data_IF_617520680732
#
_entry.id   IF_617520680732
#
_cell.length_a   1.000
_cell.length_b   1.000
_cell.length_c   1.000
_cell.angle_alpha   90.00
_cell.angle_beta   90.00
_cell.angle_gamma   90.00
#
_symmetry.space_group_name_H-M   'P 1'
#
loop_
_entity.id
_entity.type
_entity.pdbx_description
1 polymer ?
#
# COMPACT_ATOMS: atom_id res chain seq x y z
N UNK A 1 12.55 7.96 9.87
CA UNK A 1 12.18 8.74 8.54
C UNK A 1 13.45 9.63 7.95
N UNK A 2 14.03 9.39 7.48
CA UNK A 2 15.14 10.55 6.13
C UNK A 2 14.63 11.32 5.48
N UNK A 3 13.88 10.42 4.89
CA UNK A 3 13.23 11.36 3.50
C UNK A 3 11.64 11.17 3.53
N UNK A 4 10.42 11.66 3.77
CA UNK A 4 9.36 11.08 4.19
C UNK A 4 8.66 11.14 2.46
N UNK A 5 9.30 11.24 1.57
CA UNK A 5 9.04 11.56 0.01
C UNK A 5 9.52 10.32 -0.49
N UNK A 6 10.07 9.14 -0.03
CA UNK A 6 10.33 7.88 -0.48
C UNK A 6 9.33 7.04 -0.02
N UNK A 7 7.97 7.57 1.03
CA UNK A 7 7.53 6.77 1.88
C UNK A 7 6.68 5.86 0.39
N UNK A 8 6.66 4.45 0.42
CA UNK A 8 6.02 3.51 -0.27
C UNK A 8 4.46 2.85 0.27
N UNK A 9 3.53 2.84 -0.36
CA UNK A 9 2.31 2.13 0.05
C UNK A 9 1.46 1.21 -0.79
N UNK A 10 0.56 0.53 -0.60
CA UNK A 10 0.16 -0.33 -1.43
C UNK A 10 -0.40 -0.25 -2.56
N UNK A 11 -0.66 1.03 -3.28
CA UNK A 11 -1.10 2.14 -4.43
C UNK A 11 -0.52 0.87 -5.68
N UNK A 12 -0.76 -0.38 -6.17
CA UNK A 12 -0.19 -0.39 -7.18
C UNK A 12 -0.41 0.33 -8.85
N UNK A 13 0.21 0.76 -9.37
CA UNK A 13 0.68 1.68 -9.91
C UNK A 13 0.51 1.19 -11.62
N UNK A 14 -0.01 1.26 -12.14
CA UNK A 14 -0.56 1.17 -14.04
C UNK A 14 -0.17 2.06 -14.46
N UNK A 15 0.31 3.26 -14.32
CA UNK A 15 0.89 4.28 -14.87
C UNK A 15 2.55 4.16 -14.94
N UNK A 16 3.14 3.10 -14.79
CA UNK A 16 4.84 3.42 -14.75
C UNK A 16 5.07 2.42 -15.82
N UNK A 17 4.30 1.66 -16.71
CA UNK A 17 4.63 0.41 -17.55
C UNK A 17 4.13 -0.72 -16.86
N UNK A 18 5.24 -1.60 -17.58
CA UNK A 18 4.75 -3.16 -17.58
C UNK A 18 5.83 -3.09 -16.64
N UNK A 19 5.20 -4.16 -15.31
CA UNK A 19 5.62 -4.32 -13.97
C UNK A 19 5.03 -5.68 -13.72
N UNK A 20 6.43 -6.18 -12.45
CA UNK A 20 6.17 -7.45 -11.90
C UNK A 20 5.81 -7.26 -10.54
N UNK A 21 5.19 -8.23 -9.91
CA UNK A 21 5.14 -8.42 -8.41
C UNK A 21 6.16 -9.34 -7.75
N UNK A 22 6.57 -9.08 -6.98
CA UNK A 22 7.85 -9.78 -6.65
C UNK A 22 7.00 -10.51 -5.15
N UNK A 23 6.72 -11.55 -4.78
CA UNK A 23 6.77 -12.08 -2.80
C UNK A 23 7.78 -12.51 -2.42
N UNK A 24 8.53 -11.89 -1.13
CA UNK A 24 9.18 -11.67 -0.17
C UNK A 24 8.85 -12.80 0.88
N UNK A 25 8.79 -14.26 0.38
CA UNK A 25 8.48 -15.26 1.57
C UNK A 25 9.49 -15.41 2.60
N UNK A 26 9.56 -14.52 4.08
CA UNK A 26 10.18 -14.80 5.35
C UNK A 26 9.92 -15.98 5.84
N UNK A 27 8.54 -16.72 5.87
CA UNK A 27 8.28 -17.81 5.92
C UNK A 27 8.64 -19.76 5.39
N UNK A 28 9.74 -18.96 4.14
CA UNK A 28 10.64 -20.12 3.69
C UNK A 28 10.11 -21.28 3.28
N UNK A 29 8.70 -20.90 3.00
CA UNK A 29 7.77 -22.23 2.23
C UNK A 29 7.12 -22.82 3.94
N UNK A 30 7.16 -22.59 5.01
CA UNK A 30 6.87 -23.16 6.04
C UNK A 30 5.11 -23.26 5.86
N UNK A 31 4.34 -22.30 5.18
CA UNK A 31 3.00 -22.06 5.01
C UNK A 31 2.00 -22.40 6.12
N UNK A 32 2.75 -22.13 7.40
CA UNK A 32 1.98 -22.20 8.55
C UNK A 32 0.59 -21.75 8.67
N UNK A 33 -0.24 -22.67 8.95
CA UNK A 33 -1.56 -22.19 9.30
C UNK A 33 -2.32 -22.19 10.55
N UNK A 34 -1.47 -22.23 11.51
CA UNK A 34 -2.85 -22.20 13.12
C UNK A 34 -2.48 -20.62 13.67
N UNK A 35 -3.86 -20.68 14.43
CA UNK A 35 -4.04 -19.29 14.67
C UNK A 35 -3.77 -17.88 13.75
N UNK A 36 -4.50 -18.25 12.32
CA UNK A 36 -4.59 -17.75 11.19
C UNK A 36 -5.66 -17.07 10.69
N UNK A 37 -6.28 -16.07 10.68
CA UNK A 37 -7.79 -15.34 10.03
C UNK A 37 -8.27 -16.36 9.80
N UNK A 38 -7.78 -17.29 8.52
CA UNK A 38 -8.76 -18.67 7.79
C UNK A 38 -8.64 -19.43 9.07
N UNK A 39 -8.15 -19.91 10.06
CA UNK A 39 -8.43 -20.83 11.04
C UNK A 39 -9.66 -20.03 12.07
N UNK A 40 -9.44 -18.88 12.14
CA UNK A 40 -10.18 -18.39 12.88
C UNK A 40 -11.91 -18.61 12.42
N UNK A 41 -11.99 -17.80 11.00
CA UNK A 41 -13.49 -18.17 10.50
C UNK A 41 -13.75 -19.31 10.36
N UNK A 42 -13.10 -20.74 10.35
CA UNK A 42 -13.60 -22.01 10.79
C UNK A 42 -13.44 -22.38 11.57
N UNK A 43 -13.54 -21.42 12.71
CA UNK A 43 -14.22 -22.00 14.20
C UNK A 43 -12.56 -22.63 14.74
N UNK A 44 -11.43 -22.58 14.37
CA UNK A 44 -10.21 -23.73 14.79
C UNK A 44 -9.28 -22.78 15.07
N UNK A 45 -8.44 -23.20 15.46
CA UNK A 45 -6.93 -22.51 16.31
C UNK A 45 -6.09 -22.98 14.88
N UNK A 46 -6.10 -24.40 14.29
CA UNK A 46 -4.92 -25.11 13.55
C UNK A 46 -3.95 -25.53 14.47
N UNK A 47 -2.90 -26.27 14.33
CA UNK A 47 -1.91 -26.92 14.78
C UNK A 47 -0.26 -25.86 14.98
N UNK A 48 0.27 -25.03 14.06
CA UNK A 48 1.53 -24.42 14.19
C UNK A 48 1.22 -22.76 13.76
N UNK A 49 1.48 -21.96 14.47
CA UNK A 49 1.20 -20.93 13.45
C UNK A 49 2.83 -20.25 13.40
N UNK A 50 2.81 -18.93 12.21
CA UNK A 50 4.14 -18.61 11.87
C UNK A 50 4.63 -17.73 13.23
N UNK A 51 5.60 -17.98 12.80
CA UNK A 51 7.11 -17.28 13.49
C UNK A 51 8.58 -17.12 12.82
N UNK A 52 9.43 -15.92 13.84
CA UNK A 52 10.39 -15.58 12.73
C UNK A 52 12.02 -16.87 13.32
N UNK A 53 12.02 -17.76 12.63
CA UNK A 53 12.83 -19.10 12.70
C UNK A 53 14.09 -18.21 12.51
N UNK A 54 14.73 -16.96 11.61
CA UNK A 54 15.74 -16.50 11.50
C UNK A 54 15.62 -15.13 11.24
N UNK A 55 15.88 -14.35 12.60
CA UNK A 55 16.23 -12.91 13.06
C UNK A 55 17.35 -11.80 12.13
N UNK A 56 18.26 -12.59 11.52
CA UNK A 56 19.17 -12.08 10.77
C UNK A 56 18.40 -11.70 9.27
N UNK A 57 17.82 -13.03 8.74
CA UNK A 57 16.87 -12.66 7.28
C UNK A 57 15.87 -11.83 7.53
N UNK A 58 14.95 -11.62 8.89
CA UNK A 58 14.51 -10.25 8.92
C UNK A 58 15.11 -8.85 8.78
N UNK A 59 16.61 -8.73 9.43
CA UNK A 59 17.44 -7.34 9.40
C UNK A 59 17.78 -7.65 8.14
N UNK A 60 18.45 -8.79 7.28
CA UNK A 60 18.72 -8.17 5.75
C UNK A 60 17.43 -8.00 4.81
N UNK A 61 16.44 -8.24 5.64
CA UNK A 61 14.74 -8.33 4.40
C UNK A 61 14.95 -6.55 4.71
N UNK A 62 14.61 -6.47 5.97
CA UNK A 62 14.57 -4.78 6.06
C UNK A 62 15.81 -3.88 5.25
N UNK A 63 16.99 -4.34 5.62
CA UNK A 63 18.43 -3.17 5.15
C UNK A 63 18.07 -3.16 3.87
N UNK A 64 17.75 -4.52 3.00
CA UNK A 64 17.59 -4.60 1.43
C UNK A 64 16.59 -3.67 1.07
N UNK A 65 15.19 -3.73 1.72
CA UNK A 65 14.14 -3.11 1.06
C UNK A 65 14.32 -1.41 1.48
N UNK A 66 14.97 -1.28 2.44
CA UNK A 66 15.53 0.56 2.48
C UNK A 66 16.22 0.68 1.46
N UNK A 67 17.31 -0.28 0.99
CA UNK A 67 17.89 -0.17 -0.39
C UNK A 67 17.76 0.52 -1.49
N UNK A 68 16.83 -0.93 -1.91
CA UNK A 68 15.74 -0.98 -3.26
C UNK A 68 14.95 0.16 -3.42
N UNK A 69 14.13 1.23 -1.86
CA UNK A 69 13.41 1.83 -1.50
C UNK A 69 13.81 3.42 -2.37
N UNK A 70 15.46 3.27 -1.61
CA UNK A 70 15.92 4.74 -1.82
C UNK A 70 16.76 4.87 -3.33
N UNK A 71 16.77 3.88 -3.87
CA UNK A 71 17.23 3.56 -5.41
C UNK A 71 16.29 3.86 -6.09
N UNK A 72 14.72 3.91 -5.82
CA UNK A 72 13.86 4.51 -6.59
C UNK A 72 13.68 3.07 -7.39
N UNK A 73 13.44 1.40 -7.10
CA UNK A 73 13.42 0.85 -7.63
C UNK A 73 12.14 -0.27 -7.56
N UNK A 74 11.23 0.12 -5.81
CA UNK A 74 10.43 -0.06 -6.13
C UNK A 74 9.04 0.92 -6.37
N UNK A 75 7.77 0.46 -7.00
CA UNK A 75 7.32 0.95 -7.18
C UNK A 75 5.42 1.37 -6.06
N UNK A 76 5.28 -0.24 -5.86
CA UNK A 76 4.64 -0.12 -4.35
C UNK A 76 5.17 -1.28 -3.25
N UNK A 77 4.73 -1.21 -2.28
CA UNK A 77 4.93 -2.10 -0.99
C UNK A 77 3.18 -2.62 -0.41
N UNK A 78 3.93 -3.42 0.28
CA UNK A 78 2.76 -4.14 1.12
C UNK A 78 3.41 -5.51 1.87
N UNK A 79 3.20 -5.23 3.14
CA UNK A 79 3.70 -6.64 3.99
C UNK A 79 2.37 -7.58 4.19
N UNK A 80 2.97 -9.10 4.31
CA UNK A 80 1.71 -10.03 4.80
C UNK A 80 1.56 -9.99 6.18
N UNK A 81 0.37 -10.09 6.36
CA UNK A 81 0.02 -10.07 7.77
C UNK A 81 -1.03 -10.80 8.12
N UNK A 82 -2.64 -10.23 8.47
CA UNK A 82 -4.27 -11.32 8.46
C UNK A 82 -4.46 -11.12 7.40
N UNK A 83 -4.64 -12.76 6.99
CA UNK A 83 -5.07 -13.09 5.86
C UNK A 83 -4.27 -13.68 4.85
N UNK A 84 -3.10 -13.21 5.19
CA UNK A 84 -2.10 -13.84 4.11
C UNK A 84 -2.09 -13.29 2.82
N UNK A 85 -1.00 -13.64 2.26
CA UNK A 85 -1.02 -13.28 1.01
C UNK A 85 -2.21 -12.87 -0.14
N UNK A 86 -3.30 -13.71 0.23
CA UNK A 86 -4.47 -12.87 -0.75
C UNK A 86 -4.89 -11.91 -0.05
N UNK A 87 -5.01 -11.67 1.28
CA UNK A 87 -5.54 -9.93 1.27
C UNK A 87 -4.45 -8.89 1.60
N UNK A 88 -2.91 -9.25 1.40
CA UNK A 88 -2.12 -8.33 1.09
C UNK A 88 -2.16 -8.27 -0.91
N UNK A 89 -2.25 -9.10 -1.78
CA UNK A 89 -2.36 -9.13 -2.99
C UNK A 89 -4.06 -8.20 -3.14
N UNK A 90 -4.97 -8.14 -2.49
CA UNK A 90 -6.58 -7.79 -2.76
C UNK A 90 -6.48 -6.32 -2.10
N UNK A 91 -5.87 -6.46 -1.01
CA UNK A 91 -5.78 -4.74 -0.35
C UNK A 91 -5.01 -3.85 -1.81
N UNK A 92 -3.46 -4.31 -1.87
CA UNK A 92 -2.87 -3.72 -3.04
C UNK A 92 -4.01 -3.51 -4.28
N UNK A 93 -4.25 -4.71 -4.51
CA UNK A 93 -5.38 -4.23 -5.86
C UNK A 93 -6.23 -3.33 -5.52
N UNK A 94 -7.24 -3.05 -4.32
CA UNK A 94 -7.87 -2.11 -3.68
C UNK A 94 -7.35 -0.49 -3.88
N UNK A 95 -6.01 -0.46 -3.47
CA UNK A 95 -5.41 0.75 -3.40
C UNK A 95 -4.88 1.28 -4.66
N UNK A 96 -4.66 0.43 -5.52
CA UNK A 96 -4.45 0.23 -7.22
C UNK A 96 -5.35 0.37 -8.41
N UNK A 97 -6.66 0.22 -7.66
CA UNK A 97 -8.11 0.40 -8.34
C UNK A 97 -7.90 -0.46 -9.75
N UNK A 98 -6.55 -1.24 -9.76
CA UNK A 98 -6.50 -2.18 -10.83
C UNK A 98 -6.59 -3.75 -10.82
N UNK A 99 -7.23 -5.51 -11.48
CA UNK A 99 -7.24 -6.28 -11.75
C UNK A 99 -5.18 -6.56 -11.86
N UNK A 100 -5.23 -8.27 -11.11
CA UNK A 100 -4.13 -9.19 -11.18
C UNK A 100 -4.01 -10.25 -11.52
N UNK A 101 -2.36 -10.79 -11.91
CA UNK A 101 -2.86 -12.01 -12.54
C UNK A 101 -1.68 -12.85 -12.09
N UNK A 102 -2.11 -13.60 -10.82
CA UNK A 102 -0.91 -14.49 -9.86
C UNK A 102 -0.93 -15.99 -10.66
N UNK A 103 0.16 -16.14 -10.30
CA UNK A 103 0.67 -17.65 -10.68
C UNK A 103 1.27 -18.28 -9.34
N UNK A 104 1.56 -19.25 -8.67
CA UNK A 104 1.68 -20.06 -7.54
C UNK A 104 2.94 -21.22 -7.76
N UNK A 105 3.35 -21.57 -8.83
CA UNK A 105 3.92 -22.44 -9.36
C UNK A 105 5.35 -22.90 -9.04
N UNK A 106 5.74 -21.59 -8.72
CA UNK A 106 7.37 -21.89 -8.39
C UNK A 106 7.31 -21.71 -6.94
N UNK A 107 5.88 -21.62 -6.39
CA UNK A 107 5.62 -21.91 -4.83
C UNK A 107 5.65 -23.02 -4.26
N UNK A 108 6.36 -23.73 -2.99
CA UNK A 108 6.34 -24.60 -2.31
C UNK A 108 5.32 -24.73 -1.60
N UNK A 109 4.39 -25.70 -1.63
CA UNK A 109 3.26 -25.85 -0.77
C UNK A 109 1.78 -26.28 -1.22
N UNK A 110 0.91 -26.33 -0.96
CA UNK A 110 -0.65 -26.37 -1.09
C UNK A 110 -1.09 -25.19 -1.30
N UNK A 111 -2.01 -24.90 -2.43
CA UNK A 111 -2.58 -23.23 -2.68
C UNK A 111 -2.87 -22.57 -1.41
N UNK A 112 -4.14 -23.36 -0.76
CA UNK A 112 -4.72 -22.88 0.37
C UNK A 112 -3.45 -22.33 1.49
N UNK A 113 -2.52 -23.55 1.97
CA UNK A 113 -1.35 -22.36 2.35
C UNK A 113 -0.64 -21.62 1.90
N UNK A 114 -0.38 -21.46 0.73
CA UNK A 114 0.43 -20.68 0.29
C UNK A 114 -0.40 -18.93 0.28
N UNK A 115 -1.82 -18.92 -0.23
CA UNK A 115 -2.71 -17.74 -0.23
C UNK A 115 -3.09 -17.23 1.32
N UNK A 116 -3.11 -18.38 2.57
CA UNK A 116 -3.66 -17.85 3.90
C UNK A 116 -2.76 -18.31 4.66
N UNK A 117 -1.61 -18.55 4.43
CA UNK A 117 -0.34 -18.60 5.58
C UNK A 117 -0.23 -16.74 6.07
N UNK A 118 -0.01 -16.74 7.43
CA UNK A 118 0.51 -15.48 7.53
C UNK A 118 1.98 -15.44 8.42
N UNK A 119 2.45 -15.76 7.72
CA UNK A 119 4.47 -15.68 7.49
C UNK A 119 4.50 -14.37 7.37
N UNK A 120 5.93 -14.25 7.78
CA UNK A 120 6.47 -12.43 7.70
C UNK A 120 6.73 -12.62 5.86
N UNK A 121 6.50 -11.54 5.95
CA UNK A 121 7.34 -11.07 4.23
C UNK A 121 5.81 -10.01 3.64
N UNK A 122 6.62 -10.03 2.61
CA UNK A 122 5.55 -8.93 1.95
C UNK A 122 5.83 -8.75 0.05
N UNK A 123 5.02 -8.31 -0.45
CA UNK A 123 4.74 -7.94 -1.86
C UNK A 123 4.95 -6.68 -2.69
N UNK A 124 6.58 -7.10 -3.40
CA UNK A 124 6.77 -5.31 -3.90
C UNK A 124 6.12 -5.54 -5.13
N UNK A 125 6.21 -4.27 -5.68
CA UNK A 125 5.85 -4.21 -7.20
C UNK A 125 6.61 -3.37 -8.07
N UNK A 126 7.54 -3.61 -8.91
CA UNK A 126 8.66 -3.27 -9.41
C UNK A 126 8.44 -3.08 -11.15
N UNK A 127 9.28 -2.35 -11.91
CA UNK A 127 9.03 -2.11 -13.34
C UNK A 127 9.76 -3.34 -13.50
N UNK A 128 9.37 -3.95 -15.03
CA UNK A 128 9.65 -5.40 -15.90
C UNK A 128 10.99 -5.00 -15.87
N UNK A 129 11.74 -3.88 -15.70
CA UNK A 129 13.34 -3.72 -16.73
C UNK A 129 13.81 -3.76 -15.91
N UNK A 130 13.20 -3.84 -14.34
CA UNK A 130 14.34 -3.52 -13.17
C UNK A 130 13.75 -4.72 -12.38
N UNK A 131 13.41 -5.63 -12.47
CA UNK A 131 13.19 -7.37 -12.22
C UNK A 131 14.70 -7.58 -11.46
N UNK A 132 15.08 -7.84 -13.03
CA UNK A 132 15.91 -8.81 -12.54
C UNK A 132 17.73 -8.10 -11.60
N UNK A 133 17.79 -6.76 -11.33
CA UNK A 133 18.15 -6.00 -10.60
C UNK A 133 17.74 -5.85 -9.28
N UNK A 134 16.80 -5.89 -8.52
CA UNK A 134 16.09 -6.30 -7.92
C UNK A 134 15.87 -7.57 -7.36
N UNK A 135 15.93 -9.04 -8.06
CA UNK A 135 16.21 -10.05 -7.84
C UNK A 135 17.17 -10.28 -7.59
N UNK A 136 18.02 -9.94 -7.91
CA UNK A 136 19.97 -9.87 -7.96
C UNK A 136 20.20 -9.14 -6.44
N UNK A 137 19.68 -8.13 -6.49
CA UNK A 137 19.87 -7.39 -4.72
C UNK A 137 19.46 -8.34 -3.48
N UNK A 138 18.00 -8.78 -3.90
CA UNK A 138 17.85 -9.57 -3.07
C UNK A 138 18.02 -10.79 -2.70
N UNK A 139 19.09 -11.14 -3.63
CA UNK A 139 19.69 -12.49 -3.93
C UNK A 139 21.35 -12.51 -2.92
N UNK A 140 21.34 -11.62 -3.23
CA UNK A 140 22.89 -10.93 -2.77
C UNK A 140 23.04 -10.60 -1.18
N UNK A 141 22.10 -10.30 -0.68
CA UNK A 141 20.73 -10.19 0.41
C UNK A 141 20.71 -11.21 1.33
N UNK A 142 21.10 -12.14 0.41
CA UNK A 142 20.27 -13.91 1.07
C UNK A 142 19.26 -14.07 0.99
N UNK A 143 18.07 -13.52 0.49
CA UNK A 143 16.93 -13.71 0.35
C UNK A 143 16.41 -14.58 -1.15
N UNK A 144 17.42 -14.38 -2.15
CA UNK A 144 17.26 -15.36 -3.29
C UNK A 144 16.13 -16.67 -3.41
N UNK A 145 16.65 -17.40 -2.38
CA UNK A 145 15.29 -18.59 -2.25
C UNK A 145 13.88 -18.16 -1.68
N UNK A 146 14.01 -17.09 -0.84
CA UNK A 146 12.57 -16.55 -0.35
C UNK A 146 11.76 -15.37 -1.49
N UNK A 147 12.25 -15.27 -2.78
CA UNK A 147 11.83 -14.18 -3.20
C UNK A 147 11.45 -14.84 -4.92
N UNK A 148 10.30 -14.78 -5.48
CA UNK A 148 9.81 -15.12 -5.97
C UNK A 148 8.95 -13.94 -7.01
N UNK A 149 8.67 -13.96 -8.30
CA UNK A 149 8.06 -13.52 -9.19
C UNK A 149 6.94 -14.32 -9.21
N UNK A 150 5.51 -13.48 -8.93
CA UNK A 150 4.16 -14.39 -8.77
C UNK A 150 3.15 -13.46 -9.82
N UNK A 151 3.56 -12.59 -10.22
CA UNK A 151 2.52 -12.14 -11.49
C UNK A 151 2.30 -10.33 -11.84
N UNK A 152 1.51 -10.17 -12.41
CA UNK A 152 1.80 -9.00 -12.87
C UNK A 152 0.07 -8.36 -12.68
N UNK A 153 -0.06 -6.98 -13.13
CA UNK A 153 -1.69 -6.32 -13.16
C UNK A 153 -2.11 -6.62 -14.05
N UNK A 154 -3.40 -6.18 -14.35
CA UNK A 154 -4.40 -6.63 -15.31
C UNK A 154 -4.91 -5.12 -15.92
N UNK A 155 -5.72 -5.22 -17.12
CA UNK A 155 -6.44 -4.29 -17.34
C UNK A 155 -8.33 -4.27 -17.37
N UNK A 156 -8.38 -5.39 -16.82
CA UNK A 156 -10.09 -6.09 -16.32
C UNK A 156 -10.32 -6.03 -15.12
N UNK A 157 -9.32 -5.62 -13.88
CA UNK A 157 -10.41 -5.43 -12.77
C UNK A 157 -10.60 -7.00 -12.46
N UNK A 158 -9.86 -8.15 -12.17
CA UNK A 158 -10.07 -8.94 -12.24
C UNK A 158 -8.98 -9.14 -11.40
N UNK A 159 -9.27 -10.05 -10.09
CA UNK A 159 -8.12 -10.77 -9.28
C UNK A 159 -8.11 -12.50 -10.06
N UNK A 160 -6.90 -12.84 -10.49
CA UNK A 160 -6.96 -14.20 -10.43
C UNK A 160 -5.79 -15.13 -10.31
N UNK A 161 -5.88 -16.14 -9.57
CA UNK A 161 -4.93 -16.87 -9.27
C UNK A 161 -5.00 -18.30 -9.65
N UNK A 162 -3.95 -18.73 -10.41
CA UNK A 162 -3.74 -19.89 -10.73
C UNK A 162 -2.84 -20.55 -10.16
N UNK A 163 -2.98 -21.91 -10.29
CA UNK A 163 -1.40 -23.04 -10.46
C UNK A 163 -1.28 -23.78 -11.42
N UNK A 164 -0.08 -23.98 -12.22
CA UNK A 164 0.39 -24.99 -13.63
C UNK A 164 -0.97 -24.75 -14.72
N UNK A 165 -1.02 -23.81 -14.36
CA UNK A 165 -2.71 -23.23 -15.62
C UNK A 165 -3.73 -23.69 -15.05
N UNK A 166 -4.20 -24.02 -13.92
CA UNK A 166 -5.64 -24.64 -13.57
C UNK A 166 -6.01 -23.22 -12.87
N UNK A 167 -6.89 -22.63 -12.93
CA UNK A 167 -7.47 -21.25 -12.05
C UNK A 167 -7.79 -21.49 -10.65
N UNK A 168 -7.79 -21.28 -9.52
CA UNK A 168 -7.95 -21.25 -8.36
C UNK A 168 -8.89 -20.62 -7.68
N UNK A 169 -8.37 -18.83 -8.17
CA UNK A 169 -9.26 -18.20 -8.03
C UNK A 169 -10.12 -17.04 -8.83
N UNK A 170 -10.95 -16.67 -9.36
CA UNK A 170 -11.20 -15.38 -9.92
C UNK A 170 -12.44 -15.07 -9.15
N UNK A 171 -12.20 -13.42 -9.35
CA UNK A 171 -13.30 -12.50 -8.86
C UNK A 171 -13.17 -10.83 -9.39
N UNK A 172 -13.59 -10.59 -9.07
CA UNK A 172 -13.64 -8.98 -9.51
C UNK A 172 -13.08 -7.91 -8.48
N UNK A 173 -12.64 -7.01 -8.32
CA UNK A 173 -11.90 -6.18 -7.64
C UNK A 173 -13.20 -5.93 -7.06
N UNK A 174 -13.71 -5.72 -7.24
CA UNK A 174 -15.80 -4.64 -6.48
C UNK A 174 -15.65 -5.73 -5.75
N UNK A 175 -15.95 -7.20 -6.33
CA UNK A 175 -16.86 -7.88 -5.01
C UNK A 175 -15.96 -8.15 -3.81
N UNK A 176 -14.55 -8.67 -3.85
CA UNK A 176 -13.39 -8.39 -3.08
C UNK A 176 -13.38 -7.24 -1.92
N UNK A 177 -13.58 -6.08 -2.74
CA UNK A 177 -13.31 -4.66 -2.35
C UNK A 177 -15.23 -4.40 -0.80
N UNK A 178 -16.16 -5.14 -2.16
CA UNK A 178 -17.11 -4.57 -1.11
C UNK A 178 -17.85 -5.72 0.14
N UNK A 179 -17.16 -7.22 -0.01
CA UNK A 179 -16.69 -7.65 1.02
C UNK A 179 -15.81 -7.54 2.06
N UNK A 180 -14.48 -7.04 1.99
CA UNK A 180 -13.40 -6.33 2.91
C UNK A 180 -14.61 -5.16 3.33
N UNK A 181 -15.26 -4.63 2.75
CA UNK A 181 -16.20 -3.70 3.13
C UNK A 181 -17.08 -3.24 4.45
N UNK A 182 -17.68 -4.55 4.27
CA UNK A 182 -19.02 -4.54 5.00
C UNK A 182 -18.84 -4.22 6.20
N UNK A 183 -17.62 -4.73 6.67
CA UNK A 183 -17.73 -4.38 8.22
C UNK A 183 -17.60 -2.82 8.58
N UNK A 184 -16.68 -2.39 7.94
CA UNK A 184 -16.84 -0.84 8.68
C UNK A 184 -18.40 -0.18 7.92
N UNK A 185 -18.88 -0.71 6.39
CA UNK A 185 -20.31 -0.53 6.48
C UNK A 185 -21.41 -0.27 7.32
N UNK A 186 -21.13 -1.32 7.84
CA UNK A 186 -22.44 -1.47 9.01
C UNK A 186 -22.01 -0.83 9.99
N UNK A 187 -20.65 -0.72 10.38
CA UNK A 187 -20.68 -0.30 11.61
C UNK A 187 -20.51 1.39 11.57
N UNK A 188 -20.29 2.01 10.63
CA UNK A 188 -21.21 3.09 10.24
C UNK A 188 -22.38 3.29 10.23
N UNK A 189 -23.18 2.72 9.78
CA UNK A 189 -24.58 2.84 9.44
C UNK A 189 -24.94 2.76 10.98
N UNK A 190 -24.39 1.93 11.93
CA UNK A 190 -24.97 1.89 13.20
C UNK A 190 -24.72 3.43 14.39
N UNK A 191 -23.29 3.55 14.08
CA UNK A 191 -22.98 5.09 14.16
C UNK A 191 -23.23 5.99 14.06
N UNK A 192 -23.14 6.63 12.39
CA UNK A 192 -23.48 7.47 11.87
C UNK A 192 -24.79 7.62 11.22
N UNK A 193 -24.66 8.71 10.04
CA UNK A 193 -26.32 8.99 8.87
C UNK A 193 -25.49 7.58 8.15
N UNK A 194 -27.25 6.25 8.11
CA UNK A 194 -27.13 5.58 7.05
C UNK A 194 -26.63 5.15 5.84
N UNK A 195 -27.55 6.98 5.68
CA UNK A 195 -27.56 7.02 3.96
C UNK A 195 -26.28 7.38 3.59
N UNK A 196 -24.98 7.97 4.44
CA UNK A 196 -24.09 8.52 3.82
C UNK A 196 -23.09 7.21 4.06
N UNK A 197 -23.45 5.96 4.81
CA UNK A 197 -22.24 5.08 4.88
C UNK A 197 -22.76 3.82 3.69
N UNK A 198 -24.28 4.10 3.02
CA UNK A 198 -24.41 3.16 2.27
C UNK A 198 -23.77 4.22 0.52
N UNK A 199 -23.96 5.67 0.96
CA UNK A 199 -23.25 6.02 -0.67
C UNK A 199 -21.66 5.88 -0.28
N UNK A 200 -21.20 5.91 0.56
CA UNK A 200 -19.65 5.60 0.52
C UNK A 200 -20.04 4.03 -0.07
N UNK A 201 -20.38 2.92 1.00
CA UNK A 201 -20.18 1.57 -0.04
C UNK A 201 -20.03 1.68 -1.64
N UNK A 202 -21.60 2.12 -1.95
CA UNK A 202 -21.80 1.95 -3.39
C UNK A 202 -20.76 2.62 -4.08
N UNK A 203 -19.95 3.16 -4.08
CA UNK A 203 -18.55 4.07 -4.37
C UNK A 203 -17.68 3.11 -4.97
N UNK A 204 -17.84 2.53 -4.06
CA UNK A 204 -16.49 0.70 -4.80
C UNK A 204 -16.81 0.04 -6.09
N UNK A 205 -17.98 0.15 -6.24
CA UNK A 205 -18.73 -0.64 -7.86
C UNK A 205 -18.67 0.30 -8.91
N UNK A 206 -18.02 2.27 -8.52
CA UNK A 206 -18.82 2.89 -9.84
C UNK A 206 -17.53 3.30 -10.19
N UNK A 207 -17.68 3.30 -11.02
CA UNK A 207 -16.53 3.50 -12.37
C UNK A 207 -16.52 4.98 -11.93
N UNK A 208 -15.09 5.22 -10.89
CA UNK A 208 -14.35 6.29 -10.52
C UNK A 208 -12.74 6.61 -10.71
N UNK A 209 -12.63 7.54 -11.15
CA UNK A 209 -10.83 7.50 -11.75
C UNK A 209 -10.57 7.65 -10.47
N UNK A 210 -11.14 8.07 -9.27
CA UNK A 210 -9.92 9.04 -7.86
C UNK A 210 -10.01 10.15 -8.10
N UNK A 211 -9.27 10.53 -7.38
CA UNK A 211 -8.81 12.47 -6.84
C UNK A 211 -7.80 12.50 -7.82
N UNK A 212 -9.16 13.42 -9.31
CA UNK A 212 -8.18 13.97 -9.97
C UNK A 212 -7.89 15.57 -10.08
N UNK A 213 -7.09 16.09 -10.46
CA UNK A 213 -6.38 17.28 -10.52
C UNK A 213 -6.74 18.44 -11.57
N UNK A 214 -6.85 19.32 -11.72
CA UNK A 214 -7.13 20.50 -13.13
C UNK A 214 -6.51 21.48 -12.45
N UNK A 215 -5.42 22.30 -13.10
CA UNK A 215 -4.97 23.50 -12.54
C UNK A 215 -4.90 24.60 -14.08
N UNK A 216 -5.19 25.18 -13.37
CA UNK A 216 -5.66 27.13 -14.36
C UNK A 216 -4.81 27.92 -14.33
N UNK A 217 -3.55 27.08 -13.70
CA UNK A 217 -2.54 28.26 -13.28
C UNK A 217 -0.92 27.22 -13.09
N UNK A 218 0.04 27.89 -13.06
CA UNK A 218 1.56 26.85 -12.45
C UNK A 218 2.00 26.90 -11.33
N UNK A 219 1.22 25.70 -10.16
CA UNK A 219 2.01 25.74 -9.32
C UNK A 219 3.39 25.71 -8.54
N UNK A 220 4.45 25.79 -10.01
CA UNK A 220 5.17 26.08 -9.18
C UNK A 220 6.00 27.65 -9.79
N UNK A 221 4.83 28.63 -9.88
CA UNK A 221 5.25 29.95 -10.54
C UNK A 221 5.55 30.29 -8.63
N UNK A 222 6.31 31.16 -8.03
CA UNK A 222 6.05 32.07 -7.37
C UNK A 222 5.57 33.32 -7.62
N UNK A 223 4.63 33.46 -7.64
CA UNK A 223 4.16 35.07 -7.92
C UNK A 223 4.77 35.96 -6.69
N UNK A 224 4.83 35.67 -5.58
CA UNK A 224 5.26 36.34 -4.45
C UNK A 224 6.50 36.70 -4.35
N UNK A 225 7.75 36.05 -5.22
CA UNK A 225 9.29 36.01 -5.02
C UNK A 225 9.22 37.42 -5.34
N UNK A 226 8.90 37.82 -6.22
CA UNK A 226 9.64 39.47 -6.17
C UNK A 226 9.31 40.58 -4.59
N UNK A 227 8.29 40.10 -4.02
CA UNK A 227 7.76 41.03 -3.26
C UNK A 227 8.53 40.48 -1.99
N UNK A 228 8.58 38.89 -1.77
CA UNK A 228 9.70 38.59 -0.99
C UNK A 228 10.83 39.58 -1.00
N UNK A 229 11.57 38.90 -2.05
CA UNK A 229 12.99 39.55 -2.83
C UNK A 229 13.21 40.91 -2.31
N UNK A 230 11.62 41.85 -1.78
CA UNK A 230 12.32 43.45 -1.62
C UNK A 230 12.42 43.37 -0.55
N UNK A 231 12.56 42.36 0.36
CA UNK A 231 12.34 42.69 1.97
C UNK A 231 11.67 43.22 3.12
N UNK A 232 10.78 43.62 2.25
CA UNK A 232 9.27 44.27 3.45
C UNK A 232 8.11 42.73 3.37
N UNK A 233 8.56 42.53 4.56
CA UNK A 233 7.45 41.40 5.03
C UNK A 233 5.97 42.22 6.17
N UNK A 234 5.08 42.55 5.60
CA UNK A 234 3.91 43.09 6.24
C UNK A 234 3.74 41.75 7.30
N UNK A 235 2.94 42.41 8.14
CA UNK A 235 2.84 42.22 9.50
C UNK A 235 0.96 41.24 9.49
N UNK A 236 1.36 40.27 9.46
CA UNK A 236 -0.54 39.50 9.82
C UNK A 236 -0.47 39.26 11.04
N UNK A 237 -1.65 39.29 11.67
CA UNK A 237 -2.46 38.99 12.93
C UNK A 237 -2.81 37.07 12.85
N UNK A 238 -2.26 36.84 13.06
CA UNK A 238 -2.67 34.85 13.50
C UNK A 238 -3.57 34.67 14.55
N UNK A 239 -4.62 34.90 14.53
CA UNK A 239 -5.98 34.96 15.44
C UNK A 239 -6.11 33.64 15.61
N UNK A 240 -6.16 33.55 17.27
CA UNK A 240 -6.48 31.71 17.73
C UNK A 240 -7.30 32.21 19.07
N UNK A 241 -8.41 31.37 19.41
CA UNK A 241 -9.59 30.99 20.94
C UNK A 241 -8.75 30.12 21.50
N UNK A 242 -9.19 29.89 22.77
CA UNK A 242 -9.41 28.90 23.45
C UNK A 242 -9.81 27.85 22.59
N UNK A 243 -9.03 26.70 22.43
CA UNK A 243 -9.43 25.70 21.16
C UNK A 243 -9.28 25.46 20.21
N UNK A 244 -8.93 26.65 19.24
CA UNK A 244 -7.93 26.63 17.90
C UNK A 244 -6.63 25.94 18.40
N UNK A 245 -6.37 25.16 16.58
CA UNK A 245 -5.10 24.20 16.77
C UNK A 245 -4.59 24.34 15.56
N UNK A 246 -5.01 24.72 14.87
CA UNK A 246 -4.34 24.83 13.45
C UNK A 246 -3.94 26.39 13.17
N UNK A 247 -3.36 26.71 14.00
CA UNK A 247 -2.68 28.65 14.12
C UNK A 247 -1.41 28.14 13.44
N UNK A 248 -0.20 27.25 13.79
CA UNK A 248 0.85 27.11 13.18
C UNK A 248 0.91 26.66 11.82
N UNK A 249 0.68 25.82 11.10
CA UNK A 249 0.38 25.60 9.82
C UNK A 249 -0.12 26.65 8.94
N UNK A 250 -1.31 27.24 9.83
CA UNK A 250 -1.74 28.95 9.06
C UNK A 250 -0.48 29.84 8.92
N UNK A 251 0.20 30.21 10.32
CA UNK A 251 1.37 30.75 9.91
C UNK A 251 2.64 30.31 9.49
N UNK A 252 2.59 29.16 9.26
CA UNK A 252 3.65 28.59 8.23
C UNK A 252 3.12 29.26 6.85
N UNK A 253 2.28 28.55 6.29
CA UNK A 253 1.89 29.23 4.87
C UNK A 253 1.76 30.37 4.63
N UNK A 254 1.47 31.65 5.78
CA UNK A 254 1.56 32.95 5.32
C UNK A 254 2.99 33.73 5.45
N UNK A 255 3.81 33.09 6.33
CA UNK A 255 5.17 33.17 6.38
C UNK A 255 6.17 32.63 5.17
N UNK A 256 5.61 31.36 4.76
CA UNK A 256 6.35 30.50 2.84
C UNK A 256 6.19 31.85 1.95
N UNK A 257 4.96 32.66 1.92
CA UNK A 257 4.19 33.79 1.31
C UNK A 257 5.00 35.28 1.65
N UNK A 258 5.68 35.11 2.43
CA UNK A 258 6.48 36.37 2.91
C UNK A 258 5.85 37.54 3.91
N UNK A 259 5.27 36.94 4.74
CA UNK A 259 4.33 38.02 5.87
C UNK A 259 4.98 37.65 7.04
N UNK A 260 5.42 38.50 7.96
CA UNK A 260 5.52 38.52 9.04
C UNK A 260 4.36 38.65 10.61
N UNK A 261 4.53 36.73 10.72
CA UNK A 261 3.32 36.26 11.82
C UNK A 261 3.33 36.66 12.91
N UNK A 262 1.95 37.24 13.20
CA UNK A 262 2.41 37.82 14.85
C UNK A 262 0.85 36.55 15.64
N UNK A 263 1.01 36.16 16.32
CA UNK A 263 -0.21 35.44 17.39
C UNK A 263 -0.13 36.37 17.79
N UNK A 264 -1.93 36.18 17.74
CA UNK A 264 -2.86 37.37 18.59
C UNK A 264 -4.09 36.24 19.37
N UNK A 265 -3.62 35.84 20.52
CA UNK A 265 -4.91 34.68 21.17
C UNK A 265 -6.38 36.29 21.38
#
# INVERSE_FOLDING_TARGET
VEDVRGTLTPQLRSDQGDSDLILIDLGKGHNRLGATALAQVYKQIGHEGADLDDAETLTRFFDVIQELNRDGLLLAYHDRSDGGLLATLAEMAFAGRTGLNVELDDLPGEPLALLFNEELGAVVQVRHTDTDDVLKALHDAGLGHCSQVIGALNDDQQIRVSRTGKLLLEASRVELQQAWSEVTRQMQALRDNPSCAEEEFERIAADDPGIQVSLSFDPAEDVAGPMIASGVHPKIAILREQGVNGQLEMAASFHRAGFECVDVH
#
